data_IF_091488335179
#
_entry.id   IF_091488335179
#
_cell.length_a   1.000
_cell.length_b   1.000
_cell.length_c   1.000
_cell.angle_alpha   90.00
_cell.angle_beta   90.00
_cell.angle_gamma   90.00
#
_symmetry.space_group_name_H-M   'P 1'
#
loop_
_entity.id
_entity.type
_entity.pdbx_description
1 polymer ?
#
# COMPACT_ATOMS: atom_id res chain seq x y z
N UNK A 1 17.68 -18.42 -12.52
CA UNK A 1 16.50 -17.26 -12.67
C UNK A 1 17.08 -16.59 -14.15
N UNK A 2 16.32 -17.06 -14.80
CA UNK A 2 15.63 -16.24 -16.75
C UNK A 2 15.90 -14.66 -16.23
N UNK A 3 16.92 -14.03 -16.61
CA UNK A 3 16.89 -12.61 -16.79
C UNK A 3 15.38 -11.27 -16.99
N UNK A 4 14.61 -12.36 -17.94
CA UNK A 4 13.63 -11.51 -18.00
C UNK A 4 12.38 -11.64 -16.85
N UNK A 5 12.43 -12.56 -15.67
CA UNK A 5 11.87 -12.88 -14.80
C UNK A 5 11.94 -11.79 -13.88
N UNK A 6 13.36 -11.33 -13.74
CA UNK A 6 14.14 -10.29 -12.60
C UNK A 6 13.73 -9.11 -12.79
N UNK A 7 13.51 -8.73 -13.81
CA UNK A 7 13.34 -7.42 -14.53
C UNK A 7 11.70 -7.11 -14.49
N UNK A 8 10.93 -8.25 -15.10
CA UNK A 8 9.37 -7.75 -14.68
C UNK A 8 9.76 -8.23 -12.74
N UNK A 9 9.88 -8.62 -11.54
CA UNK A 9 9.89 -8.23 -10.33
C UNK A 9 10.43 -7.86 -10.04
N UNK A 10 10.89 -7.22 -10.54
CA UNK A 10 11.64 -5.14 -10.34
C UNK A 10 10.85 -4.34 -10.54
N UNK A 11 9.88 -4.54 -11.47
CA UNK A 11 8.73 -3.51 -12.34
C UNK A 11 7.62 -4.01 -11.16
N UNK A 12 7.59 -4.59 -10.13
CA UNK A 12 6.12 -5.03 -9.61
C UNK A 12 6.63 -4.78 -8.44
N UNK A 13 7.87 -4.46 -7.68
CA UNK A 13 8.47 -3.65 -6.79
C UNK A 13 8.41 -2.68 -6.99
N UNK A 14 8.48 -1.74 -7.78
CA UNK A 14 8.37 -0.24 -7.98
C UNK A 14 7.35 0.05 -8.28
N UNK A 15 6.35 -0.62 -8.70
CA UNK A 15 4.86 -0.46 -8.99
C UNK A 15 4.60 -0.25 -7.45
N UNK A 16 4.60 -1.36 -7.04
CA UNK A 16 4.30 -1.05 -5.41
C UNK A 16 4.72 0.17 -4.19
N UNK A 17 6.06 0.44 -4.14
CA UNK A 17 6.74 1.62 -3.92
C UNK A 17 5.67 2.80 -4.25
N UNK A 18 5.43 2.51 -5.18
CA UNK A 18 5.02 4.28 -6.20
C UNK A 18 3.60 4.04 -5.57
N UNK A 19 2.72 2.91 -5.21
CA UNK A 19 1.69 2.70 -4.87
C UNK A 19 1.78 3.84 -3.16
N UNK A 20 2.60 3.08 -2.69
CA UNK A 20 3.12 3.30 -1.01
C UNK A 20 3.44 5.04 -0.83
N UNK A 21 4.32 5.43 -1.72
CA UNK A 21 4.62 7.03 -1.55
C UNK A 21 2.93 7.56 -2.25
N UNK A 22 2.11 7.41 -2.85
CA UNK A 22 0.82 7.89 -2.73
C UNK A 22 -0.04 7.96 -2.02
N UNK A 23 0.15 6.68 -1.01
CA UNK A 23 -0.85 6.81 0.31
C UNK A 23 0.05 7.76 1.21
N UNK A 24 1.14 7.94 1.22
CA UNK A 24 2.05 9.19 2.16
C UNK A 24 1.17 10.57 1.74
N UNK A 25 0.42 10.76 0.43
CA UNK A 25 0.33 12.09 0.57
C UNK A 25 -0.93 12.38 -0.25
N UNK A 26 -1.69 11.92 -0.11
CA UNK A 26 -3.43 11.62 -0.40
C UNK A 26 -4.39 12.42 0.71
N UNK A 27 -5.23 13.64 0.00
CA UNK A 27 -6.00 13.92 0.94
C UNK A 27 -7.67 13.98 0.60
N UNK A 28 -7.28 12.66 -0.12
CA UNK A 28 -8.85 12.16 -0.56
C UNK A 28 -8.80 10.79 -0.15
N UNK A 29 -9.85 10.31 0.76
CA UNK A 29 -10.03 8.86 1.30
C UNK A 29 -10.71 7.82 0.12
N UNK A 30 -11.25 8.31 -0.57
CA UNK A 30 -12.02 7.42 -1.75
C UNK A 30 -10.61 7.30 -2.87
N UNK A 31 -9.57 7.93 -3.31
CA UNK A 31 -8.41 7.64 -3.79
C UNK A 31 -7.35 7.20 -2.84
N UNK A 32 -7.12 7.68 -1.80
CA UNK A 32 -6.44 6.79 -0.82
C UNK A 32 -7.32 5.27 -0.66
N UNK A 33 -8.35 4.88 -0.83
CA UNK A 33 -8.56 3.76 -0.10
C UNK A 33 -8.61 2.95 -2.16
N UNK A 34 -8.73 3.74 -3.27
CA UNK A 34 -8.35 2.64 -4.41
C UNK A 34 -6.86 2.37 -4.50
N UNK A 35 -5.86 3.56 -3.91
CA UNK A 35 -4.04 3.10 -3.68
C UNK A 35 -4.23 1.77 -3.12
N UNK A 36 -4.81 1.91 -1.95
CA UNK A 36 -4.21 1.21 -0.99
C UNK A 36 -4.56 -0.57 -1.67
N UNK A 37 -6.17 -0.60 -2.13
CA UNK A 37 -6.71 -1.68 -3.14
C UNK A 37 -5.41 -2.20 -3.92
N UNK A 38 -5.36 -1.29 -4.71
CA UNK A 38 -4.31 -1.32 -6.18
C UNK A 38 -2.92 -1.70 -5.27
N UNK A 39 -2.57 -0.99 -4.29
CA UNK A 39 -1.12 -1.58 -3.90
C UNK A 39 -1.37 -3.35 -3.51
N UNK A 40 -2.72 -3.84 -2.51
CA UNK A 40 -2.63 -5.22 -2.18
C UNK A 40 -2.90 -5.82 -3.41
N UNK A 41 -3.38 -5.79 -4.68
CA UNK A 41 -3.44 -6.59 -5.79
C UNK A 41 -2.68 -6.49 -6.41
N UNK A 42 -1.44 -5.88 -6.25
CA UNK A 42 -0.08 -5.62 -6.39
C UNK A 42 1.18 -6.89 -6.16
N UNK A 43 0.68 -6.68 -4.43
CA UNK A 43 1.63 -7.69 -3.67
C UNK A 43 0.77 -8.95 -4.17
N UNK A 44 -0.14 -9.08 -4.22
CA UNK A 44 -0.47 -10.27 -4.50
C UNK A 44 -0.44 -10.94 -6.20
N UNK A 45 -0.10 -10.19 -6.94
CA UNK A 45 0.68 -10.25 -8.49
C UNK A 45 1.90 -10.54 -8.02
N UNK A 46 2.29 -10.32 -7.48
CA UNK A 46 3.89 -10.71 -7.17
C UNK A 46 4.03 -12.30 -6.75
N UNK A 47 3.51 -11.94 -5.48
CA UNK A 47 3.44 -13.42 -4.88
C UNK A 47 2.74 -14.58 -5.93
N UNK A 48 1.73 -14.27 -6.63
CA UNK A 48 0.98 -15.89 -7.33
C UNK A 48 2.49 -15.81 -8.66
N UNK A 49 3.40 -14.38 -9.22
CA UNK A 49 4.34 -14.69 -10.35
C UNK A 49 5.35 -15.19 -10.24
N UNK A 50 6.06 -15.04 -8.81
CA UNK A 50 7.17 -14.77 -8.41
C UNK A 50 7.97 -15.58 -7.34
N UNK A 51 6.27 -16.24 -6.26
CA UNK A 51 6.74 -16.66 -5.09
C UNK A 51 7.96 -16.73 -4.98
N UNK A 52 8.05 -15.47 -4.32
CA UNK A 52 9.13 -14.69 -3.44
C UNK A 52 9.59 -15.30 -1.96
N UNK A 53 10.92 -15.55 -1.77
CA UNK A 53 10.93 -15.81 -0.53
C UNK A 53 11.17 -15.44 0.78
N UNK A 54 10.96 -13.76 0.82
CA UNK A 54 10.75 -12.61 1.04
C UNK A 54 9.61 -11.85 2.01
N UNK A 55 8.56 -12.62 1.76
CA UNK A 55 7.06 -12.25 2.24
C UNK A 55 6.34 -13.89 2.18
N UNK A 56 5.67 -13.80 3.28
CA UNK A 56 4.81 -15.02 3.79
C UNK A 56 3.24 -14.74 3.34
N UNK A 57 2.92 -15.78 3.53
CA UNK A 57 0.96 -15.68 3.51
C UNK A 57 0.37 -15.59 4.30
N UNK A 58 1.32 -15.29 5.61
CA UNK A 58 0.46 -14.35 6.59
C UNK A 58 0.39 -12.93 6.75
N UNK A 59 1.56 -12.23 5.94
CA UNK A 59 1.72 -11.02 5.87
C UNK A 59 0.52 -10.59 4.77
N UNK A 60 0.35 -11.19 3.66
CA UNK A 60 -0.57 -11.69 2.65
C UNK A 60 -1.87 -11.30 3.24
N UNK A 61 -2.49 -11.88 4.33
CA UNK A 61 -3.94 -12.35 4.72
C UNK A 61 -3.77 -10.67 5.42
N UNK A 62 -2.80 -10.43 6.77
CA UNK A 62 -2.73 -9.34 7.39
C UNK A 62 -3.20 -8.18 6.50
N UNK A 63 -2.53 -7.89 5.18
CA UNK A 63 -2.79 -6.50 4.51
C UNK A 63 -3.91 -7.31 4.15
N UNK A 64 -4.58 -8.05 3.44
CA UNK A 64 -6.05 -8.15 3.37
C UNK A 64 -7.17 -7.82 4.80
N UNK A 65 -6.70 -8.29 5.69
CA UNK A 65 -7.78 -7.35 6.29
C UNK A 65 -7.29 -6.27 6.92
N UNK A 66 -6.57 -5.88 6.72
CA UNK A 66 -6.59 -4.56 6.96
C UNK A 66 -6.70 -3.28 5.51
N UNK A 67 -7.31 -3.71 3.88
CA UNK A 67 -7.17 -3.99 3.11
C UNK A 67 -8.94 -3.65 3.40
N UNK A 68 -9.70 -4.66 4.05
CA UNK A 68 -11.08 -4.65 4.40
C UNK A 68 -11.57 -4.34 5.56
N UNK A 69 -10.96 -3.37 6.33
CA UNK A 69 -11.54 -3.14 7.95
C UNK A 69 -10.94 -1.76 7.87
N UNK A 70 -9.84 -1.58 7.87
CA UNK A 70 -9.22 0.09 8.08
C UNK A 70 -9.46 1.02 6.82
N UNK A 71 -9.13 0.43 6.27
CA UNK A 71 -9.34 1.50 4.68
C UNK A 71 -10.52 1.36 4.44
N UNK A 72 -11.64 0.30 4.72
CA UNK A 72 -13.13 0.86 4.50
C UNK A 72 -13.35 1.70 5.44
N UNK A 73 -13.02 1.58 6.83
CA UNK A 73 -13.18 2.98 7.67
C UNK A 73 -12.96 4.24 6.95
N UNK A 74 -11.77 4.47 6.35
CA UNK A 74 -11.39 5.71 5.47
C UNK A 74 -12.59 5.71 4.66
N UNK A 75 -12.98 5.16 3.71
CA UNK A 75 -13.91 5.61 2.88
C UNK A 75 -15.51 5.98 3.73
N UNK A 76 -15.99 5.42 4.86
CA UNK A 76 -17.22 5.89 5.34
C UNK A 76 -16.65 6.72 5.98
N UNK A 77 -15.45 7.21 6.23
CA UNK A 77 -15.08 8.58 7.12
C UNK A 77 -15.44 9.63 5.83
N UNK A 78 -14.37 9.15 4.46
CA UNK A 78 -14.65 10.50 3.61
C UNK A 78 -16.14 10.48 3.14
N UNK A 79 -17.05 9.84 2.80
CA UNK A 79 -18.39 9.68 3.18
C UNK A 79 -19.12 11.11 3.96
N UNK A 80 -18.68 11.18 4.89
CA UNK A 80 -18.63 12.36 6.06
C UNK A 80 -18.19 13.35 5.80
N UNK A 81 -17.12 13.99 5.03
CA UNK A 81 -16.04 14.93 5.13
C UNK A 81 -17.03 15.32 3.36
N UNK A 82 -17.71 14.52 2.37
CA UNK A 82 -17.89 14.83 1.34
C UNK A 82 -19.18 15.34 1.81
N UNK A 83 -20.01 15.91 3.09
CA UNK A 83 -21.24 16.31 2.77
C UNK A 83 -20.85 17.87 2.86
N UNK A 84 -21.77 18.67 2.53
CA UNK A 84 -21.55 20.17 2.88
C UNK A 84 -21.76 20.72 4.62
N UNK A 85 -20.97 21.26 5.00
CA UNK A 85 -20.27 21.82 5.72
C UNK A 85 -19.38 20.84 6.78
N UNK A 86 -19.12 19.75 6.36
CA UNK A 86 -18.13 18.80 7.32
C UNK A 86 -17.44 19.33 8.30
N UNK A 87 -17.35 18.81 9.72
CA UNK A 87 -16.81 19.75 9.97
C UNK A 87 -15.31 19.34 10.65
N UNK A 88 -14.13 20.49 11.22
CA UNK A 88 -12.99 20.61 10.86
C UNK A 88 -12.99 18.91 11.87
N UNK A 89 -13.35 18.47 13.04
CA UNK A 89 -12.81 17.07 13.45
C UNK A 89 -13.14 16.07 12.66
N UNK A 90 -13.97 16.18 11.77
CA UNK A 90 -14.53 15.05 10.74
C UNK A 90 -13.50 15.14 9.70
N UNK A 91 -13.04 15.89 9.15
CA UNK A 91 -11.22 15.98 8.21
C UNK A 91 -10.58 15.51 8.90
N UNK A 92 -10.18 15.79 10.02
CA UNK A 92 -8.94 15.14 11.08
C UNK A 92 -8.64 14.22 11.01
N UNK A 93 -10.23 13.36 11.68
CA UNK A 93 -10.63 11.98 11.56
C UNK A 93 -10.31 10.93 10.53
N UNK A 94 -10.52 11.70 9.51
CA UNK A 94 -10.08 11.49 8.15
C UNK A 94 -8.51 10.89 8.21
N UNK A 95 -7.46 12.45 8.00
CA UNK A 95 -6.88 12.13 8.21
C UNK A 95 -5.68 11.10 8.95
N UNK A 96 -6.36 11.06 9.98
CA UNK A 96 -5.66 10.04 11.11
C UNK A 96 -6.04 8.46 10.92
N UNK A 97 -7.15 8.42 10.67
CA UNK A 97 -7.48 7.17 9.89
C UNK A 97 -6.85 6.85 8.30
N UNK A 98 -6.45 7.64 7.89
CA UNK A 98 -5.41 7.32 6.69
C UNK A 98 -3.89 7.06 7.11
N UNK A 99 -3.84 7.74 7.79
CA UNK A 99 -2.18 7.91 8.74
C UNK A 99 -2.19 6.18 9.33
N UNK A 100 -3.57 5.78 10.24
CA UNK A 100 -3.46 4.45 10.72
C UNK A 100 -3.30 3.52 10.11
N UNK A 101 -4.21 3.45 8.76
CA UNK A 101 -4.21 2.42 7.91
C UNK A 101 -3.04 2.31 7.35
N UNK A 102 -2.42 3.18 6.80
CA UNK A 102 -1.18 3.81 5.85
C UNK A 102 -0.35 2.40 6.97
N UNK A 103 -0.03 3.03 8.13
CA UNK A 103 1.12 2.13 9.27
C UNK A 103 0.87 0.91 9.31
N UNK A 104 -0.67 0.39 9.28
CA UNK A 104 -0.85 -0.87 9.90
C UNK A 104 -0.61 -1.76 8.64
N UNK A 105 -0.90 -1.23 7.05
CA UNK A 105 -0.04 -1.81 5.96
C UNK A 105 1.43 -2.16 5.92
N UNK A 106 1.53 -0.85 6.51
CA UNK A 106 3.98 -0.80 6.19
C UNK A 106 4.10 -1.96 7.44
N UNK A 107 3.52 -2.15 8.49
CA UNK A 107 3.52 -3.26 9.58
C UNK A 107 3.20 -4.81 8.76
N UNK A 108 2.19 -4.84 8.00
CA UNK A 108 1.53 -6.28 7.54
C UNK A 108 2.51 -6.50 6.79
N UNK A 109 3.43 -6.02 5.33
CA UNK A 109 4.55 -6.41 4.72
C UNK A 109 5.31 -6.09 5.03
N UNK A 110 5.96 -5.55 5.61
CA UNK A 110 7.35 -4.86 6.24
C UNK A 110 8.06 -5.75 5.64
N UNK A 111 7.98 -6.84 5.45
CA UNK A 111 9.62 -7.63 4.52
C UNK A 111 9.29 -7.25 3.19
N UNK A 112 8.43 -7.13 2.67
CA UNK A 112 8.51 -6.51 1.56
C UNK A 112 8.89 -5.20 1.19
N UNK A 113 8.72 -4.25 1.64
CA UNK A 113 9.15 -2.89 2.05
C UNK A 113 10.85 -2.67 2.27
N UNK A 114 11.17 -3.65 3.19
CA UNK A 114 13.04 -4.22 3.72
C UNK A 114 13.26 -4.28 1.76
N UNK A 115 12.65 -5.22 1.23
CA UNK A 115 13.33 -5.87 0.31
C UNK A 115 13.32 -5.17 -1.18
N UNK A 116 12.26 -4.38 -0.89
CA UNK A 116 12.10 -2.67 -1.78
C UNK A 116 13.30 -1.69 -1.38
N UNK A 117 13.49 -1.22 -0.42
CA UNK A 117 14.75 -0.41 0.37
C UNK A 117 15.80 -1.50 -0.34
N UNK A 118 15.85 -2.57 0.06
CA UNK A 118 17.41 -3.34 -0.12
C UNK A 118 17.84 -3.46 -2.02
N UNK A 119 16.86 -3.05 -2.64
CA UNK A 119 17.19 -3.61 -4.40
C UNK A 119 16.85 -1.81 -5.03
N UNK A 120 16.91 -0.68 -3.69
CA UNK A 120 16.79 0.70 -4.01
C UNK A 120 18.83 0.64 -4.03
N UNK A 121 18.96 0.64 -3.04
CA UNK A 121 20.25 0.61 -2.28
C UNK A 121 21.36 0.01 -3.12
N UNK A 122 20.75 -0.91 -4.08
CA UNK A 122 21.45 -1.94 -5.21
C UNK A 122 21.57 -1.21 -6.12
N UNK A 123 20.54 0.00 -6.38
CA UNK A 123 20.45 0.24 -7.58
C UNK A 123 19.83 -0.12 -8.51
N UNK A 124 19.13 -1.41 -8.49
CA UNK A 124 18.09 -2.09 -9.47
C UNK A 124 17.54 -1.33 -9.63
N UNK A 125 16.49 -0.38 -8.40
CA UNK A 125 15.43 0.37 -8.87
C UNK A 125 15.84 1.93 -8.84
N UNK A 126 15.24 2.69 -9.76
CA UNK A 126 15.21 3.84 -10.00
C UNK A 126 15.03 4.69 -8.59
N UNK A 127 16.28 5.46 -8.14
CA UNK A 127 15.84 6.22 -6.99
C UNK A 127 14.99 7.43 -7.64
N UNK A 128 13.88 7.95 -7.06
CA UNK A 128 12.87 9.04 -7.24
C UNK A 128 13.92 10.04 -6.79
#
# INVERSE_FOLDING_TARGET
MNYFMEEEELKLLNEIDLLHEKLLCLGNGYTYAQCATSLRDKVVELCNKFEPDYIEDIEIRQLYHTCNKEVDFVKHQQEKVSKPRASKKSKNELIDKMEKATNQIEIDIYSLFKKIDESKEAKLLPLQ
#
